data_IF_053092308025
#
_entry.id   IF_053092308025
#
_cell.length_a   1.000
_cell.length_b   1.000
_cell.length_c   1.000
_cell.angle_alpha   90.00
_cell.angle_beta   90.00
_cell.angle_gamma   90.00
#
_symmetry.space_group_name_H-M   'P 1'
#
loop_
_entity.id
_entity.type
_entity.pdbx_description
1 polymer ?
#
# COMPACT_ATOMS: atom_id res chain seq x y z
N UNK A 1 -30.60 53.98 21.09
CA UNK A 1 -29.39 54.17 21.40
C UNK A 1 -28.94 52.80 21.64
N UNK A 2 -28.71 51.90 21.36
CA UNK A 2 -28.54 50.22 22.26
C UNK A 2 -27.28 50.34 21.54
N UNK A 3 -26.26 49.98 22.57
CA UNK A 3 -24.76 49.55 22.37
C UNK A 3 -24.84 48.32 22.32
N UNK A 4 -24.16 47.66 21.37
CA UNK A 4 -23.19 46.10 20.93
C UNK A 4 -22.56 46.25 20.86
N UNK A 5 -21.79 45.04 21.28
CA UNK A 5 -20.96 44.96 21.29
C UNK A 5 -19.83 44.43 22.49
N UNK A 6 -19.16 43.57 22.62
CA UNK A 6 -18.70 41.77 21.61
C UNK A 6 -19.23 40.45 21.91
N UNK A 7 -19.26 39.81 21.05
CA UNK A 7 -19.45 38.53 21.32
C UNK A 7 -18.45 37.67 20.70
N UNK A 8 -17.10 39.00 20.02
CA UNK A 8 -16.21 38.20 19.26
C UNK A 8 -15.08 37.62 20.07
N UNK A 9 -14.83 37.42 21.74
CA UNK A 9 -13.78 36.88 22.53
C UNK A 9 -13.79 36.04 22.96
N UNK A 10 -15.31 34.89 22.63
CA UNK A 10 -15.18 33.71 22.92
C UNK A 10 -14.97 32.62 22.40
N UNK A 11 -14.50 33.22 20.84
CA UNK A 11 -13.88 32.31 19.70
C UNK A 11 -12.80 32.03 19.75
N UNK A 12 -11.64 32.55 20.19
CA UNK A 12 -10.61 32.57 20.20
C UNK A 12 -10.01 31.72 21.19
N UNK A 13 -10.63 31.90 22.34
CA UNK A 13 -10.23 30.60 23.45
C UNK A 13 -10.59 29.33 22.90
N UNK A 14 -11.08 28.41 22.05
CA UNK A 14 -11.23 27.32 21.63
C UNK A 14 -10.51 26.70 20.59
N UNK A 15 -9.18 27.81 19.77
CA UNK A 15 -8.54 27.55 18.66
C UNK A 15 -6.91 27.23 19.40
N UNK A 16 -6.70 27.27 20.88
CA UNK A 16 -5.46 26.78 21.55
C UNK A 16 -5.78 25.79 22.59
N UNK A 17 -7.05 24.94 21.90
CA UNK A 17 -7.50 23.53 22.84
C UNK A 17 -6.79 22.76 21.64
N UNK A 18 -6.18 22.68 20.52
CA UNK A 18 -5.93 21.90 19.45
C UNK A 18 -5.18 20.73 20.21
N UNK A 19 -5.37 19.86 20.48
CA UNK A 19 -5.01 18.57 21.36
C UNK A 19 -3.53 18.57 20.45
N UNK A 20 -2.29 18.81 21.29
CA UNK A 20 -1.41 18.17 21.03
C UNK A 20 -1.45 16.72 21.45
N UNK A 21 -1.74 16.25 20.75
CA UNK A 21 -2.28 14.78 21.07
C UNK A 21 -0.53 14.06 21.44
N UNK A 22 -0.13 13.97 22.69
CA UNK A 22 0.92 13.72 23.33
C UNK A 22 1.44 11.78 22.00
N UNK A 23 2.42 12.12 21.18
CA UNK A 23 2.80 11.11 20.82
C UNK A 23 3.74 10.05 22.12
N UNK A 24 3.09 8.86 21.97
CA UNK A 24 3.46 7.67 22.56
C UNK A 24 5.13 7.89 23.02
N UNK A 25 5.60 7.79 24.38
CA UNK A 25 6.84 7.98 24.86
C UNK A 25 7.98 6.66 24.49
N UNK A 26 7.11 5.48 23.72
CA UNK A 26 7.87 4.50 23.41
C UNK A 26 7.69 3.96 21.99
N UNK A 27 8.34 3.79 21.39
CA UNK A 27 8.27 3.00 19.85
C UNK A 27 7.50 1.56 19.79
N UNK A 28 6.48 2.32 18.95
CA UNK A 28 5.16 1.25 19.02
C UNK A 28 5.90 0.44 18.47
N UNK A 29 4.97 -1.11 18.50
CA UNK A 29 5.88 -2.56 17.88
C UNK A 29 5.49 -2.97 16.71
N UNK A 30 6.58 -2.78 15.61
CA UNK A 30 5.87 -3.45 14.00
C UNK A 30 4.72 -4.46 14.28
N UNK A 31 3.73 -4.96 13.23
CA UNK A 31 3.54 -6.22 13.57
C UNK A 31 4.56 -7.22 12.58
N UNK A 32 4.23 -8.63 13.05
CA UNK A 32 4.95 -9.27 12.56
C UNK A 32 4.56 -9.74 11.42
N UNK A 33 5.04 -9.64 10.23
CA UNK A 33 4.96 -9.99 8.84
C UNK A 33 5.67 -11.32 8.02
N UNK A 34 6.58 -11.73 9.36
CA UNK A 34 7.73 -12.81 9.22
C UNK A 34 6.76 -13.75 8.78
N UNK A 35 4.84 -13.91 9.03
CA UNK A 35 4.53 -15.72 8.90
C UNK A 35 4.38 -15.33 7.03
N UNK A 36 3.70 -14.24 6.87
CA UNK A 36 3.49 -13.46 5.36
C UNK A 36 4.73 -13.82 4.70
N UNK A 37 5.59 -13.30 4.94
CA UNK A 37 6.89 -13.18 4.12
C UNK A 37 7.02 -14.78 3.99
N UNK A 38 6.80 -15.73 4.80
CA UNK A 38 7.51 -17.10 4.31
C UNK A 38 6.29 -17.76 3.75
N UNK A 39 5.02 -17.79 3.35
CA UNK A 39 4.20 -18.05 2.73
C UNK A 39 4.50 -17.36 1.16
N UNK A 40 4.93 -16.30 0.91
CA UNK A 40 5.09 -16.24 -0.45
C UNK A 40 6.24 -16.52 -0.81
N UNK A 41 7.82 -17.32 0.38
CA UNK A 41 8.84 -17.79 0.01
C UNK A 41 8.70 -19.56 -0.20
N UNK A 42 7.35 -19.83 0.39
CA UNK A 42 6.53 -21.25 0.39
C UNK A 42 5.45 -21.73 0.11
N UNK A 43 5.19 -21.93 -0.90
CA UNK A 43 3.68 -22.44 -1.23
C UNK A 43 3.77 -24.06 -1.86
N UNK A 44 2.40 -24.03 -0.46
CA UNK A 44 2.11 -25.72 0.28
C UNK A 44 1.29 -26.10 -0.72
N UNK A 45 0.33 -25.63 -1.78
CA UNK A 45 -0.23 -26.40 -2.68
C UNK A 45 -0.10 -26.80 -3.91
N UNK A 46 0.44 -28.00 -4.43
CA UNK A 46 0.98 -27.93 -5.95
C UNK A 46 -0.38 -28.04 -6.75
N UNK A 47 0.32 -27.50 -7.87
CA UNK A 47 -0.79 -27.73 -9.19
C UNK A 47 -0.88 -28.43 -9.76
N UNK A 48 -2.14 -29.11 -9.82
CA UNK A 48 -2.50 -30.50 -10.09
C UNK A 48 -3.68 -30.28 -11.35
N UNK A 49 -4.44 -31.36 -11.46
CA UNK A 49 -5.69 -31.17 -12.57
C UNK A 49 -7.09 -31.20 -11.57
N UNK A 50 -6.37 -31.97 -10.22
CA UNK A 50 -7.52 -31.64 -9.62
C UNK A 50 -7.22 -30.28 -8.68
N UNK A 51 -6.56 -29.37 -8.30
CA UNK A 51 -6.50 -28.38 -7.65
C UNK A 51 -6.23 -26.95 -8.12
N UNK A 52 -6.24 -27.41 -9.71
CA UNK A 52 -6.41 -26.50 -10.83
C UNK A 52 -7.96 -25.41 -10.85
N UNK A 53 -8.86 -26.28 -10.44
CA UNK A 53 -10.42 -25.35 -10.70
C UNK A 53 -10.22 -24.65 -9.46
N UNK A 54 -9.75 -25.11 -8.41
CA UNK A 54 -9.66 -24.38 -7.18
C UNK A 54 -8.65 -23.24 -6.72
N UNK A 55 -7.53 -23.23 -8.03
CA UNK A 55 -6.89 -22.09 -7.55
C UNK A 55 -7.12 -20.99 -8.49
N UNK A 56 -8.15 -21.35 -9.75
CA UNK A 56 -8.66 -20.05 -10.65
C UNK A 56 -9.65 -19.78 -9.99
N UNK A 57 -10.50 -20.34 -9.42
CA UNK A 57 -11.91 -19.85 -8.32
C UNK A 57 -11.37 -19.29 -7.25
N UNK A 58 -10.08 -19.25 -6.78
CA UNK A 58 -9.34 -18.24 -5.73
C UNK A 58 -8.71 -17.25 -6.39
N UNK A 59 -7.81 -17.50 -7.74
CA UNK A 59 -7.76 -16.23 -8.40
C UNK A 59 -8.87 -15.14 -8.92
N UNK A 60 -9.73 -15.81 -9.21
CA UNK A 60 -11.42 -15.19 -10.05
C UNK A 60 -11.59 -14.26 -8.57
N UNK A 61 -11.63 -14.75 -7.61
CA UNK A 61 -12.04 -13.94 -6.29
C UNK A 61 -10.81 -13.15 -5.73
N UNK A 62 -9.51 -13.42 -5.84
CA UNK A 62 -8.85 -12.59 -4.99
C UNK A 62 -8.28 -11.13 -6.20
N UNK A 63 -8.35 -11.21 -7.33
CA UNK A 63 -8.08 -10.07 -8.29
C UNK A 63 -9.16 -9.05 -7.77
N UNK A 64 -10.47 -9.39 -8.27
CA UNK A 64 -10.91 -7.62 -7.36
C UNK A 64 -10.98 -7.30 -6.37
N UNK A 65 -10.39 -7.66 -5.07
CA UNK A 65 -9.75 -7.86 -4.36
C UNK A 65 -8.09 -6.69 -3.88
N UNK A 66 -7.29 -7.33 -4.67
CA UNK A 66 -6.55 -6.46 -5.02
C UNK A 66 -6.70 -5.50 -5.99
N UNK A 67 -7.91 -5.45 -6.73
CA UNK A 67 -8.54 -4.42 -7.86
C UNK A 67 -8.83 -3.37 -6.97
N UNK A 68 -9.30 -2.90 -5.61
CA UNK A 68 -9.73 -2.38 -5.36
C UNK A 68 -8.21 -0.73 -4.74
N UNK A 69 -7.00 -2.22 -5.26
CA UNK A 69 -5.81 -0.95 -4.55
C UNK A 69 -5.18 -0.54 -6.09
N UNK A 70 -5.39 -1.64 -7.00
CA UNK A 70 -4.61 -1.43 -7.88
C UNK A 70 -5.28 -0.72 -9.44
N UNK A 71 -6.51 -0.46 -9.20
CA UNK A 71 -7.58 -0.68 -10.30
C UNK A 71 -7.90 -1.86 -11.28
N UNK A 72 -7.70 -3.35 -10.69
CA UNK A 72 -7.56 -4.47 -11.83
C UNK A 72 -9.36 -4.50 -11.41
N UNK A 73 -10.38 -5.18 -12.25
CA UNK A 73 -11.64 -5.87 -11.91
C UNK A 73 -11.72 -7.26 -12.60
N UNK A 74 -10.32 -7.53 -13.14
CA UNK A 74 -10.12 -9.11 -14.06
C UNK A 74 -8.95 -8.94 -14.35
N UNK A 75 -8.84 -10.14 -14.39
CA UNK A 75 -7.75 -10.97 -15.34
C UNK A 75 -6.48 -10.27 -16.73
N UNK A 76 -7.77 -9.93 -17.03
CA UNK A 76 -7.53 -9.16 -18.28
C UNK A 76 -7.27 -7.52 -18.24
N UNK A 77 -7.57 -7.55 -16.73
CA UNK A 77 -7.02 -5.76 -16.65
C UNK A 77 -5.59 -6.10 -15.93
N UNK A 78 -5.26 -7.14 -15.36
CA UNK A 78 -4.13 -7.78 -14.80
C UNK A 78 -3.16 -7.63 -16.39
N UNK A 79 -3.68 -7.82 -17.32
CA UNK A 79 -3.24 -8.77 -18.81
C UNK A 79 -2.86 -7.79 -20.17
N UNK A 80 -3.10 -6.22 -19.53
CA UNK A 80 -2.82 -4.99 -20.48
C UNK A 80 -1.77 -4.52 -21.52
N UNK A 81 -1.94 -5.09 -22.15
CA UNK A 81 -0.51 -5.13 -23.42
C UNK A 81 0.18 -4.17 -23.55
N UNK A 82 0.45 -3.35 -24.56
CA UNK A 82 1.27 -1.86 -24.40
C UNK A 82 0.33 -0.96 -23.73
N UNK A 83 -0.66 -0.73 -23.02
CA UNK A 83 -1.23 0.54 -22.33
C UNK A 83 -0.88 0.38 -21.18
N UNK A 84 0.18 0.34 -20.27
CA UNK A 84 0.81 0.29 -19.05
C UNK A 84 -0.30 -0.28 -18.34
N UNK A 85 0.44 -1.41 -17.80
CA UNK A 85 -0.60 -1.88 -16.44
C UNK A 85 0.18 -0.96 -15.55
N UNK A 86 -0.55 -0.25 -14.90
CA UNK A 86 0.24 0.37 -13.64
C UNK A 86 -0.82 -0.56 -12.31
N UNK A 87 -0.19 -0.78 -11.60
CA UNK A 87 -1.04 -0.80 -10.14
C UNK A 87 -0.57 0.76 -9.20
N UNK A 88 -2.52 1.23 -9.61
CA UNK A 88 -2.18 2.90 -9.03
C UNK A 88 -1.52 2.94 -7.53
N UNK A 89 -2.19 2.03 -6.66
CA UNK A 89 -1.78 1.69 -5.42
C UNK A 89 -0.37 1.29 -5.28
N UNK A 90 0.40 0.97 -6.19
CA UNK A 90 1.47 0.86 -6.00
C UNK A 90 2.70 1.84 -6.38
N UNK A 91 1.94 2.52 -7.21
CA UNK A 91 2.24 4.18 -7.54
C UNK A 91 2.13 4.85 -6.33
N UNK A 92 1.27 5.11 -5.67
CA UNK A 92 1.00 5.45 -4.54
C UNK A 92 1.76 5.53 -2.79
N UNK A 93 1.68 4.26 -3.00
CA UNK A 93 2.53 3.41 -1.85
C UNK A 93 4.25 4.08 -2.21
N UNK A 94 4.49 4.13 -3.17
CA UNK A 94 5.97 4.56 -3.87
C UNK A 94 5.91 6.48 -3.40
N UNK A 95 5.20 6.66 -4.14
CA UNK A 95 5.11 8.04 -4.14
C UNK A 95 5.15 8.95 -2.57
N UNK A 96 4.46 7.94 -1.52
CA UNK A 96 4.34 8.28 -0.06
C UNK A 96 5.51 7.71 0.74
N UNK A 97 6.29 6.60 0.21
CA UNK A 97 7.70 6.94 0.52
C UNK A 97 8.60 7.81 0.16
N UNK A 98 8.78 8.09 -1.29
CA UNK A 98 9.43 9.26 -1.47
C UNK A 98 8.88 10.73 -1.00
N UNK A 99 7.91 10.95 -0.54
CA UNK A 99 7.27 11.74 0.05
C UNK A 99 8.27 11.83 1.48
N UNK A 100 8.36 10.92 1.86
CA UNK A 100 9.56 10.25 3.61
C UNK A 100 10.88 10.84 2.73
N UNK A 101 10.91 10.84 1.51
CA UNK A 101 12.95 11.41 1.85
C UNK A 101 12.40 12.39 1.36
N UNK A 102 11.90 13.47 0.40
CA UNK A 102 11.72 14.99 0.23
C UNK A 102 11.31 15.69 1.62
N UNK A 103 10.28 15.00 2.17
CA UNK A 103 9.90 15.42 3.56
C UNK A 103 10.67 14.95 4.63
N UNK A 104 11.03 13.91 4.72
CA UNK A 104 11.93 13.31 5.76
C UNK A 104 13.45 14.25 6.04
N UNK A 105 13.88 15.22 5.10
CA UNK A 105 14.58 16.14 5.82
C UNK A 105 13.70 17.67 6.30
N UNK A 106 12.21 17.45 6.41
CA UNK A 106 11.54 18.37 7.46
C UNK A 106 11.10 17.80 8.76
N UNK A 107 11.84 18.98 9.22
CA UNK A 107 12.22 18.71 11.27
C UNK A 107 10.04 18.98 10.85
N UNK A 108 9.54 18.41 11.02
CA UNK A 108 8.16 18.60 11.38
C UNK A 108 8.00 18.35 13.31
N UNK A 109 8.13 19.48 13.92
CA UNK A 109 7.82 20.29 14.68
C UNK A 109 8.42 19.62 16.32
N UNK A 110 9.04 20.09 16.95
CA UNK A 110 9.02 20.63 18.28
C UNK A 110 8.01 21.29 18.29
N UNK A 111 7.25 22.11 18.91
CA UNK A 111 6.36 23.25 19.34
C UNK A 111 7.03 24.37 20.16
N UNK A 112 7.42 25.25 19.26
CA UNK A 112 7.91 26.62 19.60
C UNK A 112 7.34 27.05 18.78
N UNK A 113 5.61 27.87 20.02
CA UNK A 113 4.53 28.81 19.34
C UNK A 113 5.15 29.80 18.79
N UNK A 114 3.82 31.03 18.17
CA UNK A 114 3.79 31.11 16.51
C UNK A 114 4.49 32.31 16.10
N UNK A 115 5.24 32.16 15.06
CA UNK A 115 5.26 33.99 14.22
C UNK A 115 4.70 33.76 12.75
N UNK A 116 3.89 34.49 12.39
CA UNK A 116 3.56 34.77 10.64
C UNK A 116 4.20 33.95 9.72
N UNK A 117 3.39 33.59 9.39
CA UNK A 117 2.86 33.78 7.66
C UNK A 117 4.59 34.06 6.70
N UNK A 118 4.86 33.55 6.02
CA UNK A 118 5.36 33.44 5.14
C UNK A 118 5.61 31.94 4.24
N UNK A 119 5.75 31.71 3.29
CA UNK A 119 6.02 30.99 2.12
C UNK A 119 7.52 31.05 1.87
N UNK A 120 8.52 30.23 2.80
CA UNK A 120 9.19 29.94 3.18
C UNK A 120 9.86 28.93 2.50
N UNK A 121 10.87 28.79 1.35
CA UNK A 121 11.75 27.78 0.19
C UNK A 121 12.67 26.93 2.26
N UNK A 122 12.14 25.87 1.60
CA UNK A 122 12.51 24.70 3.07
C UNK A 122 13.93 24.39 2.11
N UNK A 123 14.92 24.99 3.31
CA UNK A 123 16.50 24.90 3.31
C UNK A 123 16.89 23.39 3.93
N UNK A 124 16.96 22.01 3.15
CA UNK A 124 17.14 20.77 3.54
C UNK A 124 18.26 20.52 4.52
N UNK A 125 18.20 20.75 5.37
CA UNK A 125 19.78 20.18 5.96
C UNK A 125 19.49 18.39 6.72
N UNK A 126 20.86 17.48 6.76
CA UNK A 126 20.35 16.23 7.58
C UNK A 126 20.42 16.54 8.84
N UNK A 127 19.63 15.65 9.21
CA UNK A 127 19.26 15.24 11.01
C UNK A 127 19.90 14.35 11.51
N UNK A 128 21.15 14.42 12.01
CA UNK A 128 21.57 13.08 12.57
C UNK A 128 19.90 12.35 13.64
N UNK A 129 19.54 11.41 13.54
CA UNK A 129 18.76 10.89 14.75
C UNK A 129 19.89 9.91 15.61
N UNK A 130 20.00 9.93 16.35
CA UNK A 130 20.60 9.14 17.86
C UNK A 130 19.40 8.09 18.41
N UNK A 131 20.11 7.15 18.07
CA UNK A 131 19.11 5.79 18.72
C UNK A 131 17.75 5.41 18.43
N UNK A 132 17.12 4.49 18.97
CA UNK A 132 16.01 4.28 18.54
C UNK A 132 14.92 4.89 18.59
N UNK A 133 13.70 4.89 17.27
CA UNK A 133 12.37 6.19 17.50
C UNK A 133 11.35 5.40 16.28
N UNK A 134 10.82 6.59 16.10
CA UNK A 134 9.80 6.40 15.09
C UNK A 134 9.80 7.71 14.44
N UNK A 135 8.82 7.93 12.89
CA UNK A 135 8.40 8.35 12.66
C UNK A 135 6.85 8.32 12.69
N UNK A 136 5.67 9.29 12.97
CA UNK A 136 4.66 9.52 12.65
C UNK A 136 3.94 10.12 11.56
N UNK A 137 3.52 9.64 10.40
CA UNK A 137 3.25 10.19 9.21
C UNK A 137 2.17 10.00 8.76
N UNK A 138 1.21 11.52 9.12
CA UNK A 138 -0.05 11.80 8.58
C UNK A 138 -0.07 12.44 7.23
N UNK A 139 -0.84 11.65 6.14
CA UNK A 139 -1.19 12.54 5.06
C UNK A 139 -2.90 12.37 4.47
N UNK A 140 -3.18 13.79 4.42
CA UNK A 140 -4.45 13.54 3.77
C UNK A 140 -4.87 13.19 2.83
N UNK A 141 -5.87 12.24 2.49
CA UNK A 141 -6.34 11.47 1.21
C UNK A 141 -6.69 12.48 0.15
N UNK A 142 -6.38 12.62 -0.99
CA UNK A 142 -6.74 13.49 -2.13
C UNK A 142 -7.86 13.77 -2.13
N UNK A 143 -8.88 12.90 -1.73
CA UNK A 143 -10.44 13.02 -2.01
C UNK A 143 -11.10 12.31 -3.49
N UNK A 144 -12.06 12.42 -3.34
CA UNK A 144 -12.61 12.14 -4.83
C UNK A 144 -12.77 13.33 -5.98
N UNK A 145 -12.54 14.58 -5.64
CA UNK A 145 -12.32 15.54 -6.11
C UNK A 145 -10.54 15.94 -5.65
N UNK A 146 -10.30 15.95 -6.95
CA UNK A 146 -8.57 16.49 -6.52
C UNK A 146 -8.45 17.73 -7.46
N UNK A 147 -9.64 18.38 -7.72
CA UNK A 147 -9.82 19.88 -7.77
C UNK A 147 -9.98 21.00 -6.78
N UNK A 148 -10.77 20.11 -5.36
CA UNK A 148 -11.14 20.47 -4.17
C UNK A 148 -9.62 20.38 -3.39
N UNK A 149 -9.38 21.44 -2.38
CA UNK A 149 -8.67 21.46 -1.50
C UNK A 149 -8.33 20.28 -0.71
N UNK A 150 -7.66 19.64 -0.10
CA UNK A 150 -7.21 18.78 0.71
C UNK A 150 -7.94 19.23 1.64
N UNK A 151 -8.97 18.15 2.67
CA UNK A 151 -9.47 18.39 3.73
C UNK A 151 -9.54 17.04 4.74
N UNK A 152 -9.12 17.15 5.44
CA UNK A 152 -9.32 15.54 6.57
C UNK A 152 -10.73 15.08 7.18
N UNK A 153 -11.57 15.92 6.99
CA UNK A 153 -12.88 15.48 7.65
C UNK A 153 -13.70 15.17 6.62
N UNK A 154 -13.85 15.51 5.30
CA UNK A 154 -14.15 15.05 4.03
C UNK A 154 -13.22 14.14 3.19
N UNK A 155 -12.20 14.02 3.37
CA UNK A 155 -11.37 13.21 2.13
C UNK A 155 -10.37 11.84 3.64
N UNK A 156 -10.83 11.70 4.83
CA UNK A 156 -9.90 11.16 5.54
C UNK A 156 -8.83 11.20 5.82
N UNK A 157 -7.75 9.61 6.28
CA UNK A 157 -6.60 10.09 6.52
C UNK A 157 -5.90 8.76 6.19
N UNK A 158 -4.29 9.24 5.66
CA UNK A 158 -3.38 8.00 6.32
C UNK A 158 -2.28 8.06 7.10
N UNK A 159 -2.45 7.39 8.25
CA UNK A 159 -1.41 7.37 9.69
C UNK A 159 -0.55 6.04 9.44
N UNK A 160 0.54 6.38 9.17
CA UNK A 160 1.64 5.83 9.27
C UNK A 160 3.14 5.59 10.34
N UNK A 161 3.45 4.55 10.72
CA UNK A 161 4.23 4.83 11.97
C UNK A 161 5.89 4.04 11.06
N UNK A 162 6.80 4.33 11.05
CA UNK A 162 8.14 4.15 10.49
C UNK A 162 8.97 4.02 11.26
N UNK A 163 9.17 2.97 11.93
CA UNK A 163 10.51 2.81 12.87
C UNK A 163 11.97 2.72 12.32
N UNK A 164 12.74 3.29 13.26
CA UNK A 164 14.01 3.43 12.66
C UNK A 164 14.97 2.72 14.50
N UNK A 165 16.13 2.13 13.70
CA UNK A 165 17.22 2.30 15.06
C UNK A 165 18.39 2.69 14.70
N UNK A 166 19.57 2.98 15.45
CA UNK A 166 20.94 2.85 15.53
C UNK A 166 21.24 3.35 14.19
N UNK A 167 21.23 1.91 14.01
CA UNK A 167 21.95 1.42 12.39
C UNK A 167 21.35 1.51 11.23
N UNK A 168 20.04 1.75 11.25
CA UNK A 168 18.86 1.30 10.13
C UNK A 168 17.52 1.60 10.76
N UNK A 169 17.06 2.07 9.05
CA UNK A 169 14.92 1.72 9.69
C UNK A 169 14.74 0.39 9.66
N UNK A 170 13.30 0.33 10.56
CA UNK A 170 12.88 -1.04 10.57
C UNK A 170 12.37 -1.63 9.30
N UNK A 171 12.55 -2.81 8.73
CA UNK A 171 11.99 -3.82 7.55
C UNK A 171 10.71 -3.53 7.37
N UNK A 172 9.48 -2.49 8.39
CA UNK A 172 8.18 -2.75 8.40
C UNK A 172 7.87 -1.59 8.79
N UNK A 173 7.17 -0.80 7.40
CA UNK A 173 6.38 0.26 7.96
C UNK A 173 4.71 0.18 8.09
N UNK A 174 3.95 0.24 9.31
CA UNK A 174 2.46 -0.11 8.95
C UNK A 174 1.83 1.14 9.79
N UNK A 175 0.34 1.48 9.49
CA UNK A 175 -0.58 1.80 9.45
C UNK A 175 -1.64 1.90 9.01
N UNK A 176 -2.73 2.72 9.14
CA UNK A 176 -3.81 2.71 8.69
C UNK A 176 -4.97 3.82 8.00
N UNK A 177 -5.93 3.25 6.76
CA UNK A 177 -6.58 4.63 5.93
C UNK A 177 -7.51 4.40 7.26
N UNK A 178 -7.88 5.47 7.87
CA UNK A 178 -9.14 6.09 8.23
C UNK A 178 -10.14 6.96 7.70
N UNK A 179 -10.85 6.25 6.78
CA UNK A 179 -11.94 6.53 5.85
C UNK A 179 -11.38 7.58 4.50
N UNK A 180 -10.15 6.79 4.25
CA UNK A 180 -9.28 7.49 3.04
C UNK A 180 -10.48 7.32 1.67
N UNK A 181 -10.50 8.84 1.17
CA UNK A 181 -11.60 8.66 0.25
C UNK A 181 -10.67 9.11 -1.17
N UNK A 182 -10.66 8.32 -2.07
CA UNK A 182 -9.79 7.94 -3.53
C UNK A 182 -10.74 7.73 -4.70
N UNK A 183 -9.68 8.16 -5.59
CA UNK A 183 -10.71 7.79 -6.70
C UNK A 183 -10.00 6.42 -7.35
N UNK A 184 -10.71 5.50 -8.10
CA UNK A 184 -10.50 4.57 -8.56
C UNK A 184 -11.00 4.71 -10.13
N UNK A 185 -10.06 4.85 -11.33
CA UNK A 185 -10.56 5.25 -12.31
C UNK A 185 -11.43 6.22 -12.48
N UNK A 186 -12.86 6.13 -12.69
CA UNK A 186 -14.06 6.84 -12.70
C UNK A 186 -15.05 6.82 -11.11
N UNK A 187 -14.31 5.86 -10.05
CA UNK A 187 -15.41 5.49 -9.06
C UNK A 187 -14.98 6.07 -8.05
N UNK A 188 -16.07 6.59 -7.08
CA UNK A 188 -15.35 6.82 -5.74
C UNK A 188 -15.39 5.54 -4.68
N UNK A 189 -13.81 5.74 -4.03
CA UNK A 189 -13.85 4.51 -3.10
C UNK A 189 -13.63 5.18 -1.49
N UNK A 190 -13.80 4.71 -1.12
CA UNK A 190 -13.39 5.09 0.88
C UNK A 190 -12.97 3.88 1.00
N UNK A 191 -11.69 3.73 1.69
CA UNK A 191 -10.97 2.99 2.31
C UNK A 191 -10.94 3.05 3.47
N UNK A 192 -11.19 1.85 4.62
CA UNK A 192 -10.98 2.13 6.21
C UNK A 192 -10.35 0.67 6.63
N UNK A 193 -9.02 0.67 6.61
CA UNK A 193 -7.93 -0.46 7.04
C UNK A 193 -6.96 -0.56 7.34
N UNK A 194 -6.09 -1.59 8.22
CA UNK A 194 -4.71 -1.49 8.31
C UNK A 194 -3.97 -1.70 7.03
N UNK A 195 -2.64 -1.40 6.57
CA UNK A 195 -1.68 -1.49 6.06
C UNK A 195 -0.58 -1.69 6.66
N UNK A 196 0.16 -2.73 6.48
CA UNK A 196 1.28 -3.38 6.81
C UNK A 196 2.11 -3.34 5.67
N UNK A 197 3.69 -2.73 5.46
CA UNK A 197 4.16 -2.77 4.26
C UNK A 197 6.06 -3.51 4.88
N UNK A 198 6.30 -4.89 4.22
CA UNK A 198 7.59 -5.08 4.52
C UNK A 198 8.13 -4.79 3.04
N UNK A 199 9.58 -4.82 3.25
CA UNK A 199 10.68 -4.92 2.40
C UNK A 199 11.60 -5.92 2.93
N UNK A 200 12.34 -6.31 1.68
CA UNK A 200 13.33 -7.27 2.12
C UNK A 200 15.04 -6.05 1.98
N UNK A 201 16.24 -6.75 2.28
CA UNK A 201 17.08 -6.34 2.68
C UNK A 201 17.33 -4.45 3.04
N UNK A 202 18.40 -4.16 3.20
CA UNK A 202 19.02 -2.78 3.91
C UNK A 202 18.35 -1.57 2.81
N UNK A 203 17.37 -1.18 4.21
CA UNK A 203 16.77 0.17 3.44
C UNK A 203 17.71 1.14 2.66
N UNK A 204 17.51 1.43 1.71
CA UNK A 204 17.97 2.49 0.85
C UNK A 204 17.23 3.65 0.69
N UNK A 205 17.20 4.70 1.17
CA UNK A 205 15.88 5.46 0.27
C UNK A 205 16.39 5.89 -0.86
N UNK A 206 17.28 6.13 -2.06
CA UNK A 206 17.82 6.54 -3.16
C UNK A 206 17.50 5.19 -3.99
N UNK A 207 17.01 3.70 -2.82
CA UNK A 207 16.47 2.64 -4.26
C UNK A 207 15.20 2.49 -3.86
N UNK A 208 14.55 3.57 -3.40
CA UNK A 208 12.68 3.10 -2.86
C UNK A 208 12.44 2.45 -4.28
N UNK A 209 12.26 2.75 -5.55
CA UNK A 209 11.90 2.43 -6.60
C UNK A 209 12.46 1.19 -6.72
N UNK A 210 13.29 0.64 -6.24
CA UNK A 210 14.07 -0.88 -6.82
C UNK A 210 13.99 -1.93 -5.80
N UNK A 211 12.99 -1.43 -4.33
CA UNK A 211 12.50 -2.37 -3.57
C UNK A 211 11.78 -3.38 -4.15
N UNK A 212 11.92 -4.47 -3.30
CA UNK A 212 10.32 -5.34 -3.15
C UNK A 212 10.34 -5.18 -2.08
N UNK A 213 8.83 -4.81 -1.99
CA UNK A 213 8.20 -4.94 -0.69
C UNK A 213 6.72 -5.66 -0.86
N UNK A 214 6.13 -6.71 0.07
CA UNK A 214 5.52 -7.08 0.65
C UNK A 214 4.71 -6.08 1.46
N UNK A 215 2.80 -6.13 0.96
CA UNK A 215 2.14 -5.28 1.40
C UNK A 215 0.98 -6.27 2.23
N UNK A 216 0.40 -6.27 3.15
CA UNK A 216 -0.98 -6.41 3.74
C UNK A 216 -2.11 -5.67 4.08
N UNK A 217 -3.30 -5.82 3.47
CA UNK A 217 -4.30 -4.95 3.95
C UNK A 217 -5.71 -5.55 4.43
N UNK A 218 -5.89 -5.10 5.49
CA UNK A 218 -7.40 -5.62 6.34
C UNK A 218 -8.20 -4.71 6.65
N UNK A 219 -9.33 -4.45 6.34
CA UNK A 219 -10.41 -3.74 6.79
C UNK A 219 -11.49 -3.88 5.92
N UNK A 220 -12.22 -2.83 5.62
CA UNK A 220 -13.36 -2.54 4.53
C UNK A 220 -13.12 -1.59 3.16
N UNK A 221 -13.45 -1.49 2.13
CA UNK A 221 -13.82 -0.92 1.25
C UNK A 221 -15.03 -0.50 1.06
N UNK A 222 -15.28 0.77 0.54
CA UNK A 222 -16.61 1.34 0.38
C UNK A 222 -16.55 1.45 -1.06
N UNK A 223 -17.57 0.86 -2.00
CA UNK A 223 -17.70 0.78 -3.59
C UNK A 223 -19.08 1.50 -3.79
N UNK A 224 -19.52 2.23 -4.63
CA UNK A 224 -20.94 2.84 -5.11
C UNK A 224 -22.10 2.41 -4.00
N UNK A 225 -21.23 2.66 -2.79
CA UNK A 225 -21.78 2.23 -1.46
C UNK A 225 -22.46 1.07 -0.88
N UNK A 226 -21.37 0.06 -1.75
CA UNK A 226 -21.47 -1.45 -0.99
C UNK A 226 -20.28 -1.68 -0.30
N UNK A 227 -20.49 -2.13 0.97
CA UNK A 227 -18.69 -2.20 1.80
C UNK A 227 -18.66 -3.19 1.76
N UNK A 228 -17.42 -3.68 1.10
CA UNK A 228 -16.99 -5.09 0.78
C UNK A 228 -15.70 -5.08 2.17
N UNK A 229 -15.59 -6.26 2.83
CA UNK A 229 -14.50 -6.65 3.49
C UNK A 229 -13.60 -6.97 2.22
N UNK A 230 -11.91 -6.31 3.12
CA UNK A 230 -10.53 -6.37 2.41
C UNK A 230 -9.56 -7.12 3.19
N UNK A 231 -9.51 -8.23 2.76
CA UNK A 231 -8.25 -8.97 3.08
C UNK A 231 -6.95 -9.72 2.07
N UNK A 232 -6.65 -8.81 1.66
CA UNK A 232 -5.52 -8.58 0.75
C UNK A 232 -4.31 -8.66 0.76
N UNK A 233 -3.54 -9.20 0.18
CA UNK A 233 -2.10 -9.54 -0.07
C UNK A 233 -1.42 -9.55 -0.97
N UNK A 234 0.27 -8.93 -0.89
CA UNK A 234 0.59 -9.09 -2.47
C UNK A 234 2.01 -8.40 -2.14
N UNK A 235 2.96 -9.34 -3.13
CA UNK A 235 3.94 -9.04 -3.36
C UNK A 235 4.55 -8.31 -4.53
N UNK A 236 5.43 -7.08 -4.17
CA UNK A 236 5.62 -6.49 -5.71
C UNK A 236 7.39 -6.34 -5.89
N UNK A 237 7.63 -6.70 -6.87
CA UNK A 237 9.30 -7.14 -6.96
C UNK A 237 9.92 -6.20 -7.79
N UNK A 238 10.98 -6.07 -6.96
CA UNK A 238 11.82 -4.84 -7.87
C UNK A 238 11.92 -5.15 -9.78
N UNK A 239 12.16 -6.38 -9.65
CA UNK A 239 11.90 -6.69 -11.17
C UNK A 239 10.79 -6.57 -12.55
N UNK A 240 9.53 -5.81 -11.35
CA UNK A 240 8.87 -5.75 -11.85
C UNK A 240 7.70 -6.41 -12.01
N UNK A 241 7.93 -7.53 -11.30
CA UNK A 241 6.72 -8.97 -11.30
C UNK A 241 6.09 -8.14 -9.74
N UNK A 242 4.55 -9.39 -9.96
CA UNK A 242 3.93 -8.41 -8.98
C UNK A 242 2.99 -10.12 -8.62
N UNK A 243 3.11 -10.67 -7.07
CA UNK A 243 2.33 -11.66 -7.19
C UNK A 243 1.22 -11.53 -6.07
N UNK A 244 -0.04 -12.11 -6.29
CA UNK A 244 -0.91 -12.58 -5.00
C UNK A 244 -0.52 -14.37 -4.67
N UNK A 245 -1.07 -13.80 -3.17
CA UNK A 245 -1.12 -15.52 -2.72
C UNK A 245 -2.32 -15.28 -2.50
N UNK A 246 -2.90 -17.16 -2.98
CA UNK A 246 -4.02 -17.41 -3.58
C UNK A 246 -4.43 -19.03 -2.56
N UNK A 247 -5.35 -18.85 -1.61
CA UNK A 247 -5.58 -19.85 -0.92
C UNK A 247 -5.96 -21.01 -1.54
N UNK A 248 -5.91 -21.96 -0.65
CA UNK A 248 -6.10 -23.36 -1.67
C UNK A 248 -6.47 -24.13 -0.55
N UNK A 249 -7.51 -24.27 -0.10
CA UNK A 249 -8.27 -25.01 1.34
C UNK A 249 -7.26 -24.22 2.32
N UNK A 250 -6.51 -25.57 3.28
CA UNK A 250 -5.33 -24.91 4.05
C UNK A 250 -4.21 -24.91 3.50
N UNK A 251 -3.82 -24.53 2.25
CA UNK A 251 -2.95 -24.19 1.63
C UNK A 251 -2.58 -23.32 0.33
N UNK A 252 -1.97 -22.92 0.00
CA UNK A 252 -1.58 -21.44 -1.15
C UNK A 252 -0.45 -22.03 -2.37
N UNK A 253 -0.96 -21.66 -3.24
CA UNK A 253 -0.20 -20.99 -4.47
C UNK A 253 0.34 -19.42 -4.06
N UNK A 254 1.48 -19.36 -4.84
CA UNK A 254 1.32 -17.83 -5.79
C UNK A 254 1.42 -17.53 -6.71
N UNK A 255 -0.04 -16.91 -7.19
CA UNK A 255 0.50 -16.33 -8.76
C UNK A 255 1.45 -15.22 -8.73
N UNK A 256 2.19 -15.17 -10.24
CA UNK A 256 2.63 -13.99 -10.64
C UNK A 256 2.53 -13.32 -11.80
N UNK A 257 2.51 -12.17 -12.02
CA UNK A 257 2.64 -11.82 -13.44
C UNK A 257 3.70 -10.67 -13.43
N UNK A 258 4.66 -10.50 -15.00
CA UNK A 258 5.23 -9.24 -14.90
C UNK A 258 4.69 -8.23 -15.42
N UNK A 259 4.51 -7.34 -14.96
CA UNK A 259 3.68 -6.23 -15.54
C UNK A 259 4.54 -5.32 -16.41
N UNK A 260 4.04 -5.29 -17.69
CA UNK A 260 4.20 -4.79 -18.71
C UNK A 260 5.33 -3.34 -18.60
N UNK A 261 6.50 -3.45 -18.39
CA UNK A 261 7.60 -1.98 -18.36
C UNK A 261 7.67 -2.13 -20.29
N UNK A 262 7.65 -0.49 -20.34
CA UNK A 262 8.19 -0.03 -21.72
C UNK A 262 9.11 -0.95 -22.33
N UNK A 263 9.02 -1.64 -23.43
CA UNK A 263 9.95 -2.86 -24.23
C UNK A 263 9.54 -4.29 -23.68
N UNK A 264 9.01 -4.47 -22.35
CA UNK A 264 9.13 -5.97 -22.39
C UNK A 264 8.17 -6.49 -23.19
N UNK A 265 9.02 -8.25 -23.77
CA UNK A 265 8.69 -8.52 -24.48
C UNK A 265 7.55 -9.89 -24.16
N UNK A 266 6.72 -9.93 -23.94
CA UNK A 266 5.43 -10.65 -23.55
C UNK A 266 5.44 -10.67 -22.13
N UNK A 267 4.05 -10.77 -21.67
CA UNK A 267 3.49 -10.87 -20.26
C UNK A 267 3.92 -12.50 -20.12
N UNK A 268 4.41 -12.23 -18.53
CA UNK A 268 4.69 -13.84 -18.27
C UNK A 268 3.61 -14.09 -16.87
N UNK A 269 2.88 -14.60 -17.44
CA UNK A 269 2.25 -15.25 -16.20
C UNK A 269 1.73 -16.53 -15.92
N UNK A 270 1.95 -16.90 -14.27
CA UNK A 270 2.13 -18.43 -13.81
C UNK A 270 1.80 -18.60 -12.41
N UNK A 271 2.59 -19.50 -11.87
CA UNK A 271 1.81 -20.22 -10.41
C UNK A 271 3.43 -20.27 -10.27
N UNK A 272 3.59 -19.90 -8.49
CA UNK A 272 4.51 -21.08 -7.85
C UNK A 272 4.12 -21.69 -6.94
N UNK A 273 3.89 -22.82 -7.10
CA UNK A 273 3.39 -23.76 -6.29
C UNK A 273 4.14 -24.91 -5.82
N UNK A 274 3.92 -26.02 -4.91
CA UNK A 274 4.85 -26.99 -3.66
C UNK A 274 5.57 -27.75 -4.94
N UNK A 275 4.90 -27.84 -6.20
CA UNK A 275 5.39 -28.54 -6.99
C UNK A 275 6.30 -28.05 -8.52
N UNK A 276 6.42 -26.65 -7.60
CA UNK A 276 7.04 -26.31 -9.20
C UNK A 276 6.88 -24.94 -9.84
N UNK A 277 7.67 -24.27 -10.49
CA UNK A 277 6.94 -22.73 -10.90
C UNK A 277 6.04 -23.42 -12.36
N UNK A 278 5.39 -22.64 -12.47
CA UNK A 278 4.14 -22.96 -13.64
C UNK A 278 3.93 -21.60 -14.71
N UNK A 279 4.49 -21.69 -15.89
CA UNK A 279 4.09 -20.71 -16.80
C UNK A 279 2.58 -21.11 -17.46
N UNK A 280 1.93 -19.74 -17.49
CA UNK A 280 0.50 -20.40 -17.69
C UNK A 280 -0.12 -19.42 -19.23
N UNK A 281 -1.02 -20.17 -20.01
CA UNK A 281 -1.52 -19.39 -20.98
C UNK A 281 -3.11 -19.33 -20.58
N UNK A 282 -3.74 -18.65 -20.11
CA UNK A 282 -5.13 -18.43 -19.83
C UNK A 282 -5.88 -18.49 -21.08
N UNK A 283 -5.39 -17.84 -21.93
CA UNK A 283 -6.49 -18.59 -23.32
C UNK A 283 -6.50 -19.70 -23.93
N UNK A 284 -5.21 -20.14 -23.30
CA UNK A 284 -5.50 -21.88 -23.39
C UNK A 284 -5.83 -22.28 -22.64
N UNK A 285 -5.90 -22.13 -21.59
CA UNK A 285 -6.23 -22.61 -19.94
C UNK A 285 -5.61 -23.73 -19.81
N UNK A 286 -4.48 -23.54 -19.74
CA UNK A 286 -3.06 -24.48 -18.99
C UNK A 286 -1.46 -24.01 -18.54
N UNK A 287 -1.37 -24.81 -18.22
CA UNK A 287 0.00 -24.21 -17.61
C UNK A 287 1.13 -25.17 -18.08
N UNK A 288 2.23 -25.28 -18.03
CA UNK A 288 3.05 -26.02 -18.33
C UNK A 288 4.69 -25.53 -17.07
N UNK A 289 5.22 -26.55 -16.32
CA UNK A 289 6.41 -26.54 -15.78
C UNK A 289 7.70 -26.48 -16.51
N UNK A 290 8.70 -26.01 -16.19
CA UNK A 290 10.18 -26.37 -16.79
C UNK A 290 10.57 -27.97 -17.14
N UNK A 291 9.99 -29.13 -16.90
CA UNK A 291 9.70 -30.22 -17.48
C UNK A 291 9.54 -30.56 -18.46
N UNK A 292 8.04 -29.77 -18.74
CA UNK A 292 7.32 -30.14 -20.26
C UNK A 292 6.11 -30.60 -19.42
N UNK A 293 6.06 -30.89 -18.19
CA UNK A 293 4.43 -31.22 -17.85
C UNK A 293 3.19 -30.50 -17.65
N UNK A 294 2.45 -30.66 -17.87
CA UNK A 294 1.06 -29.66 -18.35
C UNK A 294 -0.05 -29.78 -17.57
N UNK A 295 -0.74 -28.73 -17.13
CA UNK A 295 -2.19 -28.85 -16.70
C UNK A 295 -3.37 -28.06 -17.04
N UNK A 296 -4.24 -28.53 -17.37
CA UNK A 296 -5.21 -27.95 -17.85
C UNK A 296 -6.67 -27.73 -16.74
N UNK A 297 -7.34 -27.06 -16.83
CA UNK A 297 -9.14 -26.50 -16.54
C UNK A 297 -10.13 -26.28 -17.28
#
# INVERSE_FOLDING_TARGET
MSPRVPVLFLLFSCLLLACAEKLPEEKPKAPNMEPLFQDYQTPTAPLTVETAPLIMESLLQTIPQAGYFCGWTTLEDMNCGTAGCTCDGITQIRDLLDSIDKEGTATQTLELEPVRTRTQALTVGSVEVEGDGFFAITRICDGGDSSQPANADANGLIDMILGFSADSVDQVVWGKFKKCAMKLGQQDLLIDSEIDVRWDGDFDLAKLTDLSFLVELRGTVTLAEQVHDLHTDFNALSNGEFELRLPVGEQHVIFYTTLASEGASALVQGFRAANGNWTCDFAALTCQDEAGNSVGW
#
